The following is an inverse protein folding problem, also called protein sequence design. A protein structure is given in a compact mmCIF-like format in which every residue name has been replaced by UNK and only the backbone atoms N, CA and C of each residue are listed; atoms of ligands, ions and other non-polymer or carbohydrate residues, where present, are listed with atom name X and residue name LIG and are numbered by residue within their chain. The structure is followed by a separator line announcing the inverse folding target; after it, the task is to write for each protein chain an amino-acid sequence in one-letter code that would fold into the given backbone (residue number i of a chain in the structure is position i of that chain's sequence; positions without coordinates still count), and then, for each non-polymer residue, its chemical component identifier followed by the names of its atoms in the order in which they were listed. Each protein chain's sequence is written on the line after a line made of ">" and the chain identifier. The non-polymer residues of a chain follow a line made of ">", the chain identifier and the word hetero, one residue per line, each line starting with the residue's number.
data_IF_012858175863
#
_entry.id   IF_012858175863
#
_cell.length_a   1.000
_cell.length_b   1.000
_cell.length_c   1.000
_cell.angle_alpha   90.00
_cell.angle_beta   90.00
_cell.angle_gamma   90.00
#
_symmetry.space_group_name_H-M   'P 1'
#
loop_
_entity.id
_entity.type
_entity.pdbx_description
1 polymer ?
#
# COMPACT_ATOMS: atom_id res chain seq x y z
N UNK A 1 4.12 6.87 3.07
CA UNK A 1 3.63 5.57 2.89
C UNK A 1 2.67 5.31 1.26
N UNK A 2 2.50 4.63 0.62
CA UNK A 2 2.03 4.29 -0.92
C UNK A 2 0.45 3.98 -0.83
N UNK A 3 -0.27 4.45 -0.31
CA UNK A 3 -1.58 4.92 -0.30
C UNK A 3 -1.51 6.63 -0.76
N UNK A 4 -0.74 7.41 -0.32
CA UNK A 4 -0.56 8.63 -0.95
C UNK A 4 -0.29 8.99 -2.27
N UNK A 5 0.17 7.63 -3.39
CA UNK A 5 0.00 7.44 -4.61
C UNK A 5 -1.66 7.26 -5.02
N UNK A 6 -2.51 6.74 -4.31
CA UNK A 6 -3.64 6.10 -4.32
C UNK A 6 -4.57 7.47 -4.08
N UNK A 7 -4.42 8.48 -3.46
CA UNK A 7 -5.02 9.07 -2.53
C UNK A 7 -6.18 8.38 -1.44
N UNK A 8 -5.76 7.40 -1.05
CA UNK A 8 -6.15 6.55 -0.26
C UNK A 8 -6.11 6.81 1.31
N UNK A 9 -7.25 6.87 2.11
CA UNK A 9 -7.36 7.03 3.31
C UNK A 9 -6.99 5.51 4.09
N UNK A 10 -6.38 5.56 5.48
CA UNK A 10 -6.24 4.43 6.10
C UNK A 10 -7.68 3.39 6.27
N UNK A 11 -8.12 3.78 6.32
CA UNK A 11 -9.72 3.42 6.00
C UNK A 11 -10.17 2.68 4.82
N UNK A 12 -9.74 3.50 3.53
CA UNK A 12 -9.31 2.42 2.54
C UNK A 12 -8.53 1.76 2.43
N UNK A 13 -7.59 1.69 2.51
CA UNK A 13 -6.65 0.86 2.61
C UNK A 13 -6.59 -0.67 3.81
N UNK A 14 -7.47 -0.32 4.62
CA UNK A 14 -7.57 -1.31 5.59
C UNK A 14 -8.85 -2.36 5.09
N UNK A 15 -10.01 -1.56 4.51
CA UNK A 15 -10.37 -2.25 3.38
C UNK A 15 -10.03 -2.96 2.56
N UNK A 16 -9.16 -2.33 1.75
CA UNK A 16 -8.86 -3.08 0.66
C UNK A 16 -8.02 -4.13 0.87
N UNK A 17 -7.13 -4.11 2.22
CA UNK A 17 -6.31 -4.91 2.36
C UNK A 17 -6.88 -5.87 3.08
N UNK A 18 -7.56 -5.45 3.83
CA UNK A 18 -8.47 -7.09 4.55
C UNK A 18 -7.81 -7.04 6.29
N UNK A 19 -7.42 -5.64 6.57
CA UNK A 19 -6.82 -5.54 7.59
C UNK A 19 -7.22 -4.20 8.21
N UNK A 20 -7.08 -4.75 9.84
CA UNK A 20 -7.94 -3.77 10.80
C UNK A 20 -6.89 -2.60 10.92
N UNK A 21 -7.91 -1.31 10.70
CA UNK A 21 -7.38 0.03 10.80
C UNK A 21 -6.89 0.49 11.55
N UNK A 22 -6.92 -0.24 12.89
CA UNK A 22 -5.88 0.08 13.79
C UNK A 22 -4.32 -0.51 13.47
N UNK A 23 -4.35 -1.55 12.84
CA UNK A 23 -3.22 -2.58 12.39
C UNK A 23 -2.36 -1.26 11.37
N UNK A 24 -2.95 -1.20 10.44
CA UNK A 24 -2.32 0.16 9.87
C UNK A 24 -2.04 0.98 9.84
N UNK A 25 -2.73 1.61 11.11
CA UNK A 25 -2.08 2.93 11.84
C UNK A 25 -1.24 3.07 12.72
N UNK A 26 -0.49 1.61 12.87
CA UNK A 26 0.24 1.49 14.00
C UNK A 26 1.67 0.84 12.91
N UNK A 27 0.95 0.49 11.60
CA UNK A 27 2.03 -0.09 10.67
C UNK A 27 2.64 1.95 10.01
N UNK A 28 1.98 2.74 9.84
CA UNK A 28 2.08 4.26 9.44
C UNK A 28 2.91 4.78 10.39
N UNK A 29 2.71 4.65 11.48
CA UNK A 29 3.52 4.99 13.09
C UNK A 29 5.23 4.55 12.86
N UNK A 30 5.42 3.81 12.68
CA UNK A 30 6.37 2.99 12.26
C UNK A 30 7.80 3.17 11.39
N UNK A 31 8.62 3.94 11.30
CA UNK A 31 9.18 3.97 9.86
C UNK A 31 10.38 2.87 10.56
N UNK A 32 9.88 1.77 9.52
CA UNK A 32 10.53 0.52 10.12
C UNK A 32 9.61 -0.84 9.43
N UNK A 33 9.93 -2.55 9.68
CA UNK A 33 9.07 -3.37 9.83
C UNK A 33 8.48 -3.22 11.15
N UNK A 34 7.56 -3.50 11.60
CA UNK A 34 6.93 -3.74 13.10
C UNK A 34 7.39 -4.90 13.39
N UNK A 35 8.18 -5.47 14.49
CA UNK A 35 8.98 -6.40 14.81
C UNK A 35 7.40 -7.80 14.94
N UNK A 36 6.07 -7.21 15.40
CA UNK A 36 5.55 -7.69 16.10
C UNK A 36 3.72 -7.96 14.54
N UNK A 37 4.88 -7.12 13.08
CA UNK A 37 3.72 -7.16 12.29
C UNK A 37 3.85 -8.59 11.27
N UNK A 38 2.94 -9.45 11.38
CA UNK A 38 2.50 -10.51 10.80
C UNK A 38 2.68 -10.43 9.53
N UNK A 39 3.71 -11.57 8.69
CA UNK A 39 4.40 -11.54 7.29
C UNK A 39 2.88 -11.66 6.42
N UNK A 40 1.78 -12.68 6.84
CA UNK A 40 0.10 -12.37 6.09
C UNK A 40 -0.35 -11.05 6.44
N UNK A 41 -0.20 -10.31 7.34
CA UNK A 41 -0.20 -8.71 6.63
C UNK A 41 0.28 -7.97 6.19
N UNK A 42 1.41 -7.86 5.89
CA UNK A 42 2.96 -7.17 5.28
C UNK A 42 2.17 -7.32 4.06
N UNK A 43 1.73 -8.80 3.65
CA UNK A 43 1.30 -9.80 1.92
C UNK A 43 0.17 -8.97 1.66
N UNK A 44 -0.56 -8.77 2.59
CA UNK A 44 -1.76 -8.16 2.25
C UNK A 44 -1.71 -6.67 1.68
N UNK A 45 -1.50 -5.88 2.58
CA UNK A 45 -1.05 -4.50 2.20
C UNK A 45 -0.41 -4.70 1.15
N UNK A 46 0.47 -5.27 0.64
CA UNK A 46 1.47 -5.27 -0.49
C UNK A 46 0.44 -5.97 -1.57
N UNK A 47 -0.43 -6.70 -1.63
CA UNK A 47 -1.18 -7.28 -2.37
C UNK A 47 -2.66 -6.01 -2.38
N UNK A 48 -2.43 -5.23 -1.69
CA UNK A 48 -3.79 -4.38 -1.89
C UNK A 48 -3.59 -2.91 -3.23
N UNK A 49 -2.42 -3.01 -2.87
CA UNK A 49 -1.86 -1.86 -3.73
C UNK A 49 -1.14 -2.34 -5.09
N UNK A 50 -1.10 -3.51 -5.19
CA UNK A 50 -0.37 -4.07 -6.57
C UNK A 50 -1.25 -4.42 -7.65
N UNK A 51 -2.58 -5.25 -6.83
CA UNK A 51 -4.21 -5.29 -7.62
C UNK A 51 -4.69 -4.43 -8.46
N UNK A 52 -4.43 -2.70 -7.91
CA UNK A 52 -5.10 -1.43 -8.81
C UNK A 52 -4.43 -1.75 -9.82
N UNK A 53 -2.87 -2.22 -10.10
CA UNK A 53 -2.70 -2.37 -11.60
C UNK A 53 -1.48 -1.29 -11.82
N UNK A 54 -1.93 -0.14 -11.10
CA UNK A 54 -1.10 1.42 -11.26
C UNK A 54 -0.16 1.68 -9.64
N UNK A 55 0.17 0.41 -9.20
CA UNK A 55 1.30 1.10 -8.11
C UNK A 55 2.09 -0.26 -8.08
N UNK A 56 3.67 -0.20 -8.04
CA UNK A 56 4.56 -0.95 -8.00
C UNK A 56 5.72 -1.08 -6.73
N UNK A 57 6.19 -2.25 -6.67
CA UNK A 57 7.23 -2.06 -5.72
C UNK A 57 8.71 -2.52 -6.05
N UNK A 58 9.54 -1.18 -5.64
CA UNK A 58 10.75 -2.04 -6.42
C UNK A 58 11.52 -1.95 -5.53
N UNK A 59 11.83 -3.56 -4.88
CA UNK A 59 12.39 -3.85 -3.20
C UNK A 59 11.66 -3.03 -1.99
N UNK A 60 12.45 -3.01 -1.54
CA UNK A 60 12.42 -2.46 0.23
C UNK A 60 11.95 -0.89 -0.08
N UNK A 61 12.61 -0.08 -1.01
CA UNK A 61 12.44 1.62 -0.78
C UNK A 61 12.44 1.87 -1.85
N UNK A 62 11.73 1.55 -2.69
CA UNK A 62 10.82 2.41 -3.54
C UNK A 62 9.10 1.78 -3.70
N UNK A 63 8.36 3.25 -3.98
CA UNK A 63 6.82 2.23 -4.67
C UNK A 63 7.17 3.97 -5.90
N UNK A 64 6.47 3.30 -7.03
CA UNK A 64 6.59 4.09 -8.27
C UNK A 64 4.29 3.67 -8.60
N UNK A 65 3.85 5.10 -8.80
CA UNK A 65 2.89 5.34 -9.68
C UNK A 65 3.11 4.69 -11.36
N UNK A 66 2.14 3.95 -11.86
CA UNK A 66 1.67 3.34 -13.29
C UNK A 66 0.84 4.18 -13.70
N UNK A 67 0.66 5.42 -14.47
CA UNK A 67 -0.46 6.03 -14.90
C UNK A 67 -0.67 5.03 -15.75
N UNK A 68 -2.66 4.84 -15.43
CA UNK A 68 -2.91 3.71 -16.62
C UNK A 68 -2.91 4.41 -18.12
N UNK A 69 -3.25 3.51 -18.95
CA UNK A 69 -2.42 3.82 -20.54
C UNK A 69 -3.59 5.17 -21.10
N UNK A 70 -4.90 4.95 -20.50
CA UNK A 70 -6.08 5.77 -20.87
C UNK A 70 -5.25 7.82 -20.99
N UNK A 71 -4.32 7.48 -20.04
CA UNK A 71 -3.63 9.16 -19.21
C UNK A 71 -2.20 9.31 -19.85
N UNK A 72 -2.27 8.19 -20.60
CA UNK A 72 -0.77 9.13 -21.49
C UNK A 72 -0.85 9.70 -22.96
N UNK A 73 -1.06 11.15 -23.00
CA UNK A 73 -1.00 11.82 -24.37
C UNK A 73 -0.35 11.41 -25.22
N UNK A 74 -0.70 11.30 -26.29
CA UNK A 74 0.18 10.39 -27.73
C UNK A 74 1.36 11.33 -28.38
#
# INVERSE_FOLDING_TARGET
>A
MARGLLNWSIMELARNAGVGHSTIKRIEKVNGVLPEAQVSTLKAIHRAFTRTGVVRFEGTTGVLYIPPRSEVPE
#
